data_IF_267659776985
#
_entry.id   IF_267659776985
#
_cell.length_a   1.000
_cell.length_b   1.000
_cell.length_c   1.000
_cell.angle_alpha   90.00
_cell.angle_beta   90.00
_cell.angle_gamma   90.00
#
_symmetry.space_group_name_H-M   'P 1'
#
loop_
_entity.id
_entity.type
_entity.pdbx_description
1 polymer ?
#
# COMPACT_ATOMS: atom_id res chain seq x y z
N UNK A 1 -22.92 17.35 8.28
CA UNK A 1 -21.77 16.09 8.20
C UNK A 1 -21.04 15.61 6.88
N UNK A 2 -19.99 15.47 6.55
CA UNK A 2 -19.80 15.20 5.34
C UNK A 2 -19.59 13.72 4.71
N UNK A 3 -20.58 13.43 4.08
CA UNK A 3 -20.59 12.25 3.30
C UNK A 3 -19.82 11.47 3.82
N UNK A 4 -18.44 11.18 3.21
CA UNK A 4 -17.42 10.37 4.07
C UNK A 4 -17.17 10.15 5.46
N UNK A 5 -17.12 11.13 6.05
CA UNK A 5 -17.91 11.31 7.85
C UNK A 5 -18.73 10.09 8.52
N UNK A 6 -19.45 9.82 7.22
CA UNK A 6 -21.09 9.26 7.53
C UNK A 6 -20.86 7.93 7.42
N UNK A 7 -20.29 7.59 6.18
CA UNK A 7 -20.04 6.75 5.77
C UNK A 7 -18.77 5.88 6.10
N UNK A 8 -17.52 6.37 6.68
CA UNK A 8 -17.06 5.98 7.91
C UNK A 8 -17.89 5.04 9.26
N UNK A 9 -18.90 6.49 10.02
CA UNK A 9 -19.43 6.26 10.59
C UNK A 9 -20.42 5.08 10.82
N UNK A 10 -21.26 4.97 9.55
CA UNK A 10 -22.06 3.56 9.43
C UNK A 10 -21.12 2.44 9.28
N UNK A 11 -20.21 2.17 8.94
CA UNK A 11 -18.59 0.97 8.52
C UNK A 11 -17.86 1.38 9.98
N UNK A 12 -17.89 2.14 10.85
CA UNK A 12 -16.91 2.31 11.60
C UNK A 12 -16.61 0.79 12.36
N UNK A 13 -17.26 -0.41 12.50
CA UNK A 13 -16.83 -1.39 12.90
C UNK A 13 -16.14 -2.36 11.95
N UNK A 14 -16.46 -1.99 10.49
CA UNK A 14 -15.70 -3.02 9.65
C UNK A 14 -14.44 -1.69 9.24
N UNK A 15 -14.63 -0.97 9.53
CA UNK A 15 -13.30 0.22 9.41
C UNK A 15 -12.55 0.04 10.74
N UNK A 16 -13.08 -0.25 11.85
CA UNK A 16 -12.44 -0.88 13.14
C UNK A 16 -11.64 -2.05 12.86
N UNK A 17 -12.45 -3.06 12.15
CA UNK A 17 -11.93 -4.12 11.93
C UNK A 17 -10.68 -3.74 11.05
N UNK A 18 -9.98 -2.87 10.70
CA UNK A 18 -9.28 -2.47 9.36
C UNK A 18 -8.44 -1.77 10.60
N UNK A 19 -8.59 -1.31 11.62
CA UNK A 19 -7.84 -0.52 12.26
C UNK A 19 -6.84 -1.66 13.09
N UNK A 20 -7.57 -2.73 13.13
CA UNK A 20 -7.21 -4.07 13.82
C UNK A 20 -6.27 -4.98 13.10
N UNK A 21 -5.66 -4.69 11.77
CA UNK A 21 -5.16 -5.43 11.12
C UNK A 21 -3.76 -4.93 11.27
N UNK A 22 -3.05 -5.48 11.82
CA UNK A 22 -1.58 -6.22 11.87
C UNK A 22 -1.64 -6.67 10.75
N UNK A 23 -1.11 -5.99 9.36
CA UNK A 23 -1.33 -7.28 7.82
C UNK A 23 -0.26 -7.25 6.95
N UNK A 24 0.88 -6.73 7.36
CA UNK A 24 2.07 -6.17 6.54
C UNK A 24 3.13 -7.38 7.40
N UNK A 25 3.09 -7.86 8.30
CA UNK A 25 3.58 -8.48 9.46
C UNK A 25 3.65 -9.91 8.88
N UNK A 26 2.57 -10.61 8.34
CA UNK A 26 2.35 -11.68 8.56
C UNK A 26 3.43 -12.80 7.62
N UNK A 27 3.83 -12.56 6.64
CA UNK A 27 4.79 -12.96 5.67
C UNK A 27 6.17 -12.76 6.17
N UNK A 28 6.29 -11.41 6.49
CA UNK A 28 7.69 -11.13 6.98
C UNK A 28 8.20 -12.14 8.59
N UNK A 29 6.97 -11.89 9.52
CA UNK A 29 7.00 -12.78 10.78
C UNK A 29 6.89 -14.24 10.11
N UNK A 30 6.43 -14.92 9.61
CA UNK A 30 6.29 -16.15 9.55
C UNK A 30 7.85 -16.58 8.81
N UNK A 31 8.26 -15.76 7.98
CA UNK A 31 9.72 -15.81 7.22
C UNK A 31 10.59 -15.69 8.82
N UNK A 32 10.63 -14.86 9.52
CA UNK A 32 11.52 -14.40 10.59
C UNK A 32 11.41 -16.03 11.32
N UNK A 33 10.28 -16.23 11.52
CA UNK A 33 9.84 -17.45 12.58
C UNK A 33 10.42 -19.19 12.10
N UNK A 34 10.50 -18.89 10.10
CA UNK A 34 10.92 -20.10 9.83
C UNK A 34 12.13 -19.83 10.41
N UNK A 35 12.84 -18.68 9.36
CA UNK A 35 14.55 -18.61 9.82
C UNK A 35 15.33 -19.03 11.16
N UNK A 36 14.23 -18.33 12.40
CA UNK A 36 15.15 -18.78 13.78
C UNK A 36 14.57 -19.67 14.08
N UNK A 37 13.49 -20.72 13.39
CA UNK A 37 13.41 -22.36 13.65
C UNK A 37 14.99 -22.80 12.82
N UNK A 38 15.07 -22.60 12.07
CA UNK A 38 16.48 -23.27 10.89
C UNK A 38 15.63 -23.93 10.36
N UNK A 39 14.36 -23.41 9.64
CA UNK A 39 14.00 -23.88 8.37
C UNK A 39 14.82 -22.95 7.39
N UNK A 40 14.98 -23.80 6.18
CA UNK A 40 15.61 -23.18 5.17
C UNK A 40 14.93 -22.35 4.62
N UNK A 41 15.16 -20.83 4.66
CA UNK A 41 14.33 -19.63 3.96
C UNK A 41 15.56 -19.07 2.54
N UNK A 42 14.62 -18.49 1.41
CA UNK A 42 15.48 -17.52 1.06
C UNK A 42 15.99 -16.24 1.33
N UNK A 43 17.27 -15.89 1.76
CA UNK A 43 18.13 -14.86 2.27
C UNK A 43 17.36 -13.56 1.72
N UNK A 44 17.69 -13.93 0.10
CA UNK A 44 17.34 -12.64 -0.90
C UNK A 44 15.68 -12.27 -0.88
N UNK A 45 14.94 -13.11 -0.40
CA UNK A 45 13.45 -12.66 -0.21
C UNK A 45 13.33 -12.58 1.13
N UNK A 46 14.01 -13.07 2.24
CA UNK A 46 13.45 -12.44 3.18
C UNK A 46 14.28 -10.98 3.69
N UNK A 47 15.27 -10.95 3.33
CA UNK A 47 16.16 -9.49 2.74
C UNK A 47 14.96 -8.20 1.95
N UNK A 48 14.52 -8.54 1.29
CA UNK A 48 13.21 -7.90 0.17
C UNK A 48 12.19 -7.39 1.38
N UNK A 49 11.56 -8.35 1.87
CA UNK A 49 10.50 -8.11 2.66
C UNK A 49 11.03 -7.20 4.31
N UNK A 50 12.54 -7.52 4.70
CA UNK A 50 12.12 -6.77 5.49
C UNK A 50 12.60 -4.99 5.33
N UNK A 51 12.70 -4.97 3.77
CA UNK A 51 13.10 -3.54 3.55
C UNK A 51 11.67 -3.14 2.86
N UNK A 52 10.99 -3.76 2.30
CA UNK A 52 9.67 -3.76 2.07
C UNK A 52 8.83 -2.68 3.50
N UNK A 53 8.86 -3.68 4.78
CA UNK A 53 8.15 -3.41 6.02
C UNK A 53 9.24 -2.21 6.41
N UNK A 54 10.46 -2.26 6.17
CA UNK A 54 11.00 -1.25 6.80
C UNK A 54 10.50 0.58 5.74
N UNK A 55 10.06 0.28 4.72
CA UNK A 55 9.75 1.53 4.04
C UNK A 55 8.06 2.10 4.88
N UNK A 56 7.62 0.87 4.59
CA UNK A 56 5.65 1.05 5.22
C UNK A 56 5.72 1.63 6.49
N UNK A 57 6.66 1.09 7.77
CA UNK A 57 6.65 1.68 8.96
C UNK A 57 7.38 3.11 8.99
N UNK A 58 8.21 3.51 7.97
CA UNK A 58 8.74 4.84 7.69
C UNK A 58 7.59 5.86 7.25
N UNK A 59 6.56 4.73 6.41
CA UNK A 59 5.12 5.94 6.01
C UNK A 59 4.35 6.43 7.06
N UNK A 60 4.34 5.07 7.72
CA UNK A 60 3.45 5.18 8.88
C UNK A 60 3.58 5.94 9.72
N UNK A 61 4.51 5.92 10.22
CA UNK A 61 5.34 6.73 11.31
C UNK A 61 5.41 8.52 10.98
N UNK A 62 5.71 8.49 9.54
CA UNK A 62 5.47 10.12 9.06
C UNK A 62 4.23 10.36 9.06
N UNK A 63 3.04 9.50 8.59
CA UNK A 63 1.63 10.22 8.96
C UNK A 63 0.79 10.07 9.97
N UNK A 64 1.57 9.50 11.22
CA UNK A 64 0.95 9.33 12.60
C UNK A 64 0.85 10.99 12.57
N UNK A 65 2.17 11.79 12.32
CA UNK A 65 2.84 12.92 12.84
C UNK A 65 1.58 14.08 12.20
N UNK A 66 1.60 14.00 10.91
CA UNK A 66 0.91 15.10 9.95
C UNK A 66 -0.43 14.57 10.21
N UNK A 67 -0.95 13.39 10.33
CA UNK A 67 -2.82 13.02 10.19
C UNK A 67 -3.38 13.34 11.01
N UNK A 68 -3.75 14.54 11.55
CA UNK A 68 -4.40 14.61 13.14
C UNK A 68 -5.75 14.24 13.08
N UNK A 69 -6.12 14.77 11.58
CA UNK A 69 -7.64 14.61 10.61
C UNK A 69 -7.83 13.54 9.69
N UNK A 70 -7.17 12.92 10.13
CA UNK A 70 -7.64 11.89 8.60
C UNK A 70 -7.39 10.41 8.86
N UNK A 71 -8.34 9.50 8.48
CA UNK A 71 -8.04 8.15 8.60
C UNK A 71 -7.37 7.36 7.65
N UNK A 72 -6.41 6.83 8.11
CA UNK A 72 -5.15 6.27 7.66
C UNK A 72 -5.71 4.36 7.76
N UNK A 73 -5.83 4.12 6.04
CA UNK A 73 -6.27 2.30 6.43
C UNK A 73 -4.85 1.61 6.11
N UNK A 74 -4.39 0.42 6.67
CA UNK A 74 -3.12 0.18 6.31
C UNK A 74 -3.09 -1.23 5.80
N UNK A 75 -2.57 -1.90 5.24
CA UNK A 75 -2.63 -3.16 4.89
C UNK A 75 -3.76 -4.01 4.28
N UNK A 76 -4.40 -3.13 3.56
CA UNK A 76 -5.64 -3.62 2.89
C UNK A 76 -5.55 -4.54 1.88
N UNK A 77 -5.48 -5.81 2.18
CA UNK A 77 -6.08 -6.61 1.08
C UNK A 77 -7.66 -7.10 1.08
N UNK A 78 -8.02 -6.56 -0.19
CA UNK A 78 -9.61 -6.78 -0.41
C UNK A 78 -9.92 -7.43 -1.68
N UNK A 79 -10.58 -8.68 -1.75
CA UNK A 79 -11.02 -9.51 -3.03
C UNK A 79 -12.12 -8.34 -3.45
N UNK A 80 -11.64 -7.59 -4.64
CA UNK A 80 -13.33 -7.23 -5.31
C UNK A 80 -13.30 -8.17 -6.76
N UNK A 81 -14.97 -8.27 -6.63
CA UNK A 81 -14.53 -9.45 -8.15
C UNK A 81 -14.10 -10.27 -8.43
N UNK A 82 -13.73 -10.98 -7.23
CA UNK A 82 -12.43 -12.37 -8.00
C UNK A 82 -11.20 -11.96 -7.81
N UNK A 83 -10.71 -10.66 -7.80
CA UNK A 83 -9.24 -9.60 -8.13
C UNK A 83 -9.17 -9.41 -6.50
N UNK A 84 -7.78 -9.95 -6.18
CA UNK A 84 -6.74 -9.96 -4.54
C UNK A 84 -6.73 -8.33 -4.61
N UNK A 85 -6.80 -7.08 -3.89
CA UNK A 85 -5.83 -5.98 -4.51
C UNK A 85 -5.40 -5.82 -3.07
N UNK A 86 -3.93 -5.64 -2.97
CA UNK A 86 -3.01 -4.60 -1.67
C UNK A 86 -2.86 -3.50 -1.94
N UNK A 87 -2.84 -2.80 -0.92
CA UNK A 87 -2.92 -1.48 -0.84
C UNK A 87 -2.36 -0.85 0.17
N UNK A 88 -0.84 -0.37 0.41
CA UNK A 88 0.04 -0.38 1.87
C UNK A 88 -0.66 0.69 2.72
N UNK A 89 -1.17 1.96 2.09
CA UNK A 89 -2.24 2.67 3.02
C UNK A 89 -3.43 3.84 2.01
N UNK A 90 -4.45 3.34 2.64
CA UNK A 90 -5.97 4.32 2.05
C UNK A 90 -6.15 5.39 3.24
N UNK A 91 -5.60 6.84 2.60
CA UNK A 91 -6.11 8.16 3.43
C UNK A 91 -7.36 8.57 3.05
N UNK A 92 -8.44 8.57 4.06
CA UNK A 92 -9.15 9.41 4.10
C UNK A 92 -9.32 10.38 4.16
N UNK A 93 -9.66 11.89 3.98
CA UNK A 93 -9.38 13.09 4.16
C UNK A 93 -10.50 13.93 3.30
N UNK A 94 -10.87 14.68 4.84
CA UNK A 94 -12.22 15.59 3.91
C UNK A 94 -13.05 15.36 3.09
N UNK A 95 -13.36 14.85 1.84
CA UNK A 95 -14.29 14.43 0.23
C UNK A 95 -13.57 13.55 -0.82
N UNK A 96 -12.39 13.18 -0.28
CA UNK A 96 -11.16 12.54 -1.29
C UNK A 96 -10.72 11.46 -0.19
N UNK A 97 -10.44 10.01 -1.45
CA UNK A 97 -9.48 9.36 -0.91
C UNK A 97 -8.23 9.25 -1.69
N UNK A 98 -6.91 8.65 -1.08
CA UNK A 98 -5.40 9.06 -1.51
C UNK A 98 -5.49 7.16 -1.01
N UNK A 99 -4.75 6.61 -2.17
CA UNK A 99 -3.69 5.34 -2.16
C UNK A 99 -2.62 5.76 -2.11
N UNK A 100 -1.64 5.02 -1.15
CA UNK A 100 -0.17 5.32 -1.39
C UNK A 100 0.04 3.97 -1.61
N UNK A 101 1.05 3.62 -2.63
CA UNK A 101 2.01 2.86 -2.94
C UNK A 101 3.27 2.69 -2.16
N UNK A 102 3.85 1.99 -1.14
CA UNK A 102 5.24 2.65 -0.76
C UNK A 102 6.30 1.58 -1.27
N UNK A 103 7.43 2.21 -2.27
CA UNK A 103 8.48 1.74 -2.97
C UNK A 103 9.88 2.13 -2.19
N UNK A 104 10.47 1.03 -1.39
CA UNK A 104 11.18 1.31 -0.63
C UNK A 104 13.01 0.61 -1.37
N UNK A 105 13.10 0.57 -2.48
CA UNK A 105 14.28 0.22 -3.21
C UNK A 105 15.15 1.32 -3.84
N UNK A 106 16.09 1.64 -3.87
CA UNK A 106 17.03 2.47 -4.13
C UNK A 106 17.37 2.18 -5.97
N UNK A 107 16.80 1.89 -6.59
CA UNK A 107 16.81 1.14 -7.71
C UNK A 107 16.15 1.99 -9.01
N UNK A 108 17.05 3.05 -9.39
CA UNK A 108 16.11 4.07 -10.65
C UNK A 108 15.48 2.69 -11.77
N UNK A 109 14.45 3.69 -12.06
CA UNK A 109 13.59 2.88 -13.14
C UNK A 109 14.46 3.58 -14.66
N UNK A 110 14.47 3.01 -15.49
CA UNK A 110 14.12 3.08 -16.95
C UNK A 110 13.13 2.56 -18.02
N UNK A 111 12.20 3.51 -18.51
CA UNK A 111 11.03 2.95 -19.42
C UNK A 111 11.70 2.95 -20.46
N UNK A 112 11.41 1.50 -20.75
CA UNK A 112 12.12 1.20 -22.40
C UNK A 112 10.96 0.56 -22.96
N UNK A 113 10.22 0.55 -24.29
CA UNK A 113 9.43 0.39 -25.11
C UNK A 113 8.09 0.32 -24.02
N UNK A 114 7.49 1.27 -23.52
CA UNK A 114 6.81 1.13 -22.42
C UNK A 114 6.37 -0.21 -21.40
N UNK A 115 7.97 0.03 -21.10
CA UNK A 115 8.22 -1.61 -20.15
C UNK A 115 8.87 -0.38 -19.31
N UNK A 116 8.42 -0.98 -18.12
CA UNK A 116 9.69 -0.65 -16.82
C UNK A 116 10.47 -1.83 -16.64
N UNK A 117 11.65 -1.19 -16.85
CA UNK A 117 13.44 -1.78 -16.03
C UNK A 117 13.77 -1.18 -15.04
N UNK A 118 14.92 -1.90 -13.90
CA UNK A 118 15.11 -1.75 -13.40
C UNK A 118 16.29 -1.55 -13.78
N UNK A 119 17.18 -0.69 -13.32
CA UNK A 119 18.91 -0.24 -13.64
C UNK A 119 19.44 -1.80 -14.04
N UNK A 120 19.80 -2.63 -13.67
CA UNK A 120 20.04 -3.90 -13.92
C UNK A 120 19.75 -4.77 -14.92
N UNK A 121 18.92 -3.88 -15.80
CA UNK A 121 18.16 -4.40 -17.08
C UNK A 121 16.81 -5.57 -17.01
N UNK A 122 16.52 -6.12 -15.48
CA UNK A 122 15.49 -6.71 -14.87
C UNK A 122 14.09 -6.03 -15.70
N UNK A 123 13.35 -6.89 -16.39
CA UNK A 123 11.68 -5.80 -16.07
C UNK A 123 11.17 -5.67 -14.81
N UNK A 124 11.07 -4.88 -14.25
CA UNK A 124 9.74 -4.71 -13.25
C UNK A 124 8.57 -4.66 -13.31
N UNK A 125 7.89 -5.02 -12.27
CA UNK A 125 6.66 -4.94 -12.86
C UNK A 125 6.34 -3.32 -11.97
N UNK A 126 5.74 -2.51 -13.37
CA UNK A 126 5.32 -1.10 -13.21
C UNK A 126 4.74 -0.73 -12.04
N UNK A 127 4.64 -0.15 -10.94
CA UNK A 127 4.62 0.26 -9.94
C UNK A 127 3.10 1.43 -10.37
N UNK A 128 3.11 1.62 -11.35
CA UNK A 128 1.75 3.00 -11.75
C UNK A 128 0.74 1.67 -12.48
N UNK A 129 0.75 0.81 -12.78
CA UNK A 129 -0.07 -0.06 -13.11
C UNK A 129 -0.71 -0.94 -12.18
N UNK A 130 0.11 -1.07 -11.05
CA UNK A 130 -0.83 -1.73 -9.45
C UNK A 130 -1.52 -0.78 -8.86
N UNK A 131 -0.78 0.66 -8.89
CA UNK A 131 -1.51 1.56 -8.35
C UNK A 131 -3.07 2.11 -9.56
N UNK A 132 -3.18 2.51 -10.87
CA UNK A 132 -4.15 2.07 -11.15
C UNK A 132 -5.38 1.24 -11.27
N UNK A 133 -4.70 -0.11 -11.23
CA UNK A 133 -5.88 -1.01 -10.79
C UNK A 133 -6.44 -1.21 -9.55
N UNK A 134 -5.98 -0.81 -8.21
CA UNK A 134 -5.87 -0.30 -6.62
C UNK A 134 -7.33 0.50 -7.00
N UNK A 135 -6.62 1.80 -7.59
CA UNK A 135 -7.43 3.27 -8.02
C UNK A 135 -8.94 2.74 -8.36
N UNK A 136 -8.64 1.97 -9.62
CA UNK A 136 -9.87 1.55 -10.63
C UNK A 136 -10.69 0.51 -9.87
N UNK A 137 -10.57 -0.34 -9.02
CA UNK A 137 -11.31 -1.32 -8.23
C UNK A 137 -11.74 -0.64 -7.05
N UNK A 138 -11.13 0.48 -6.19
CA UNK A 138 -11.97 1.16 -5.46
C UNK A 138 -12.97 1.73 -5.86
N UNK A 139 -12.33 2.51 -6.80
CA UNK A 139 -13.56 3.76 -7.48
C UNK A 139 -14.88 2.70 -7.66
N UNK A 140 -14.72 1.86 -8.52
CA UNK A 140 -15.65 1.10 -8.70
C UNK A 140 -16.58 0.34 -7.16
N UNK A 141 -15.73 0.02 -6.18
CA UNK A 141 -16.65 -0.73 -5.32
C UNK A 141 -17.39 1.11 -4.36
N UNK A 142 -16.80 2.06 -4.83
CA UNK A 142 -17.20 3.35 -3.75
C UNK A 142 -19.06 3.77 -5.00
N UNK A 143 -18.65 3.58 -6.28
CA UNK A 143 -19.20 3.18 -7.29
C UNK A 143 -20.91 2.11 -6.37
N UNK A 144 -20.35 1.47 -6.37
CA UNK A 144 -21.70 0.33 -5.96
C UNK A 144 -22.39 0.59 -4.48
N UNK A 145 -21.41 1.91 -3.59
CA UNK A 145 -22.32 2.24 -2.66
C UNK A 145 -22.87 3.58 -2.58
N UNK A 146 -22.97 4.04 -4.05
CA UNK A 146 -23.55 5.20 -4.07
C UNK A 146 -22.54 6.51 -3.89
N UNK A 147 -21.60 6.19 -3.37
CA UNK A 147 -20.42 7.02 -3.35
C UNK A 147 -19.47 8.12 -4.05
N UNK A 148 -19.89 8.81 -4.62
CA UNK A 148 -19.22 9.84 -5.58
C UNK A 148 -17.66 10.60 -4.56
N UNK A 149 -16.81 10.35 -4.67
CA UNK A 149 -15.11 10.49 -4.55
C UNK A 149 -14.06 10.33 -4.89
N UNK A 150 -13.42 11.37 -5.59
CA UNK A 150 -12.60 10.62 -6.23
C UNK A 150 -11.11 10.26 -5.74
N UNK A 151 -10.86 9.28 -6.48
CA UNK A 151 -9.32 8.67 -5.55
C UNK A 151 -8.25 8.83 -6.17
N UNK A 152 -7.44 9.18 -5.57
CA UNK A 152 -6.27 9.70 -6.20
C UNK A 152 -5.04 8.33 -5.36
N UNK A 153 -3.70 8.47 -6.23
CA UNK A 153 -3.15 7.48 -6.41
C UNK A 153 -1.40 8.09 -6.10
N UNK A 154 -0.82 7.60 -5.10
CA UNK A 154 0.82 8.36 -4.89
C UNK A 154 1.25 6.94 -4.86
N UNK A 155 2.47 7.22 -5.32
CA UNK A 155 3.71 6.07 -4.99
C UNK A 155 4.82 7.04 -4.56
N UNK A 156 5.18 6.44 -3.01
CA UNK A 156 5.89 6.78 -2.08
C UNK A 156 7.39 5.99 -2.27
N UNK A 157 8.43 7.20 -1.91
CA UNK A 157 9.29 6.53 -1.95
C UNK A 157 10.20 6.78 -0.62
N UNK A 158 10.61 5.87 -0.04
CA UNK A 158 11.05 6.25 1.04
C UNK A 158 12.63 6.07 1.41
N UNK A 159 13.54 5.81 0.41
CA UNK A 159 14.97 5.62 0.19
C UNK A 159 15.11 7.42 -0.68
N UNK A 160 16.19 7.80 -0.32
CA UNK A 160 17.18 9.01 -1.09
C UNK A 160 17.60 8.65 -2.73
N UNK A 161 17.13 8.81 -3.56
CA UNK A 161 17.37 8.75 -4.37
C UNK A 161 18.73 9.66 -5.27
N UNK A 162 20.01 9.19 -5.10
CA UNK A 162 20.91 9.84 -5.58
C UNK A 162 21.05 10.49 -6.93
N UNK A 163 20.29 11.98 -6.10
CA UNK A 163 20.12 12.89 -7.54
C UNK A 163 20.34 12.47 -8.76
N UNK A 164 19.30 12.23 -9.85
CA UNK A 164 19.11 12.65 -11.38
C UNK A 164 19.88 13.82 -11.72
#
# INVERSE_FOLDING_TARGET
MNLCTEFINQNVDSVRLLKGGVFLDHILLEMELLYARGVEVSMNQLAKERKGHAGERMVKESLEKIVEFSYTLSDILREFEGTFVQSDFIIVHFNRLAILEVKNHCRNYELKNDEWYFSNGHKGSNPFHQLDRAKGLLAKFLKSKDICIPVWGYIVRTNEVSKL
#
